data_IF_518068780967
#
_entry.id   IF_518068780967
#
_cell.length_a   1.000
_cell.length_b   1.000
_cell.length_c   1.000
_cell.angle_alpha   90.00
_cell.angle_beta   90.00
_cell.angle_gamma   90.00
#
_symmetry.space_group_name_H-M   'P 1'
#
loop_
_entity.id
_entity.type
_entity.pdbx_description
1 polymer ?
#
# COMPACT_ATOMS: atom_id res chain seq x y z
N UNK A 1 3.35 -30.28 7.83
CA UNK A 1 2.80 -29.51 8.89
C UNK A 1 1.42 -29.01 8.69
N UNK A 2 0.54 -29.67 9.88
CA UNK A 2 -0.56 -28.68 9.33
C UNK A 2 -0.74 -26.94 9.53
N UNK A 3 -1.35 -26.45 8.58
CA UNK A 3 -1.40 -24.90 9.02
C UNK A 3 -2.33 -24.91 10.12
N UNK A 4 -2.21 -23.76 11.32
CA UNK A 4 -3.19 -23.15 12.01
C UNK A 4 -3.69 -22.35 11.88
N UNK A 5 -5.16 -22.44 11.58
CA UNK A 5 -6.19 -21.62 11.51
C UNK A 5 -6.72 -21.03 12.34
N UNK A 6 -6.66 -19.46 12.04
CA UNK A 6 -7.59 -18.56 13.23
C UNK A 6 -8.28 -17.79 12.77
N UNK A 7 -9.60 -18.40 12.79
CA UNK A 7 -10.79 -17.34 12.38
C UNK A 7 -11.65 -17.06 13.53
N UNK A 8 -12.11 -15.49 13.13
CA UNK A 8 -13.09 -14.29 14.10
C UNK A 8 -12.16 -14.10 15.28
N UNK A 9 -10.92 -14.06 15.42
CA UNK A 9 -10.39 -13.59 16.61
C UNK A 9 -9.91 -12.18 16.84
N UNK A 10 -9.58 -11.63 18.12
CA UNK A 10 -8.97 -10.33 17.93
C UNK A 10 -7.73 -11.12 18.80
N UNK A 11 -6.76 -9.82 18.06
CA UNK A 11 -5.60 -10.09 18.62
C UNK A 11 -5.09 -8.58 19.14
N UNK A 12 -4.68 -8.46 20.14
CA UNK A 12 -4.50 -7.04 20.95
C UNK A 12 -3.31 -7.10 21.54
N UNK A 13 -2.30 -5.62 21.36
CA UNK A 13 -1.22 -5.44 21.82
C UNK A 13 0.01 -6.87 21.90
N UNK A 14 0.02 -7.49 20.73
CA UNK A 14 0.99 -8.91 20.71
C UNK A 14 2.16 -8.20 20.12
N UNK A 15 3.50 -8.27 20.43
CA UNK A 15 4.70 -8.31 20.17
C UNK A 15 5.44 -9.20 19.50
N UNK A 16 5.27 -9.53 18.38
CA UNK A 16 5.95 -10.64 17.27
C UNK A 16 7.26 -9.39 16.39
N UNK A 17 7.85 -8.68 17.08
CA UNK A 17 8.79 -7.50 16.32
C UNK A 17 9.91 -8.63 16.18
N UNK A 18 10.53 -8.37 15.20
CA UNK A 18 12.01 -9.75 14.55
C UNK A 18 11.13 -11.11 14.56
N UNK A 19 9.93 -11.59 14.43
CA UNK A 19 9.97 -13.00 14.51
C UNK A 19 9.54 -13.56 13.20
N UNK A 20 9.45 -14.77 13.37
CA UNK A 20 9.10 -15.90 11.84
C UNK A 20 7.72 -16.48 12.32
N UNK A 21 6.67 -16.08 11.77
CA UNK A 21 5.67 -16.57 12.00
C UNK A 21 5.32 -17.37 11.01
N UNK A 22 5.49 -18.91 11.03
CA UNK A 22 4.95 -19.77 9.81
C UNK A 22 3.69 -20.67 10.44
N UNK A 23 3.24 -21.11 9.05
CA UNK A 23 1.93 -22.23 9.80
C UNK A 23 0.90 -21.87 10.47
N UNK A 24 0.50 -20.50 9.68
CA UNK A 24 -0.27 -19.71 10.39
C UNK A 24 -1.45 -19.23 9.09
N UNK A 25 -2.91 -19.54 9.30
CA UNK A 25 -3.78 -18.76 8.31
C UNK A 25 -4.39 -17.83 9.20
N UNK A 26 -4.77 -16.48 9.30
CA UNK A 26 -5.97 -15.82 9.38
C UNK A 26 -6.87 -15.52 8.78
N UNK A 27 -8.21 -15.34 9.10
CA UNK A 27 -9.58 -15.42 8.42
C UNK A 27 -10.49 -14.38 9.17
N UNK A 28 -10.73 -12.94 8.97
CA UNK A 28 -12.14 -12.46 9.55
C UNK A 28 -11.41 -12.26 11.24
N UNK A 29 -10.07 -11.97 10.95
CA UNK A 29 -9.58 -11.25 12.68
C UNK A 29 -8.82 -10.12 12.85
N UNK A 30 -8.81 -9.71 13.67
CA UNK A 30 -8.80 -8.20 13.77
C UNK A 30 -7.16 -8.09 14.82
N UNK A 31 -6.11 -7.87 14.77
CA UNK A 31 -5.02 -6.89 14.92
C UNK A 31 -5.26 -5.58 15.76
N UNK A 32 -5.35 -5.23 16.92
CA UNK A 32 -4.81 -4.39 17.29
C UNK A 32 -3.66 -3.67 18.35
N UNK A 33 -2.93 -2.54 18.03
CA UNK A 33 -2.38 -2.17 19.06
C UNK A 33 -0.91 -3.16 18.51
N UNK A 34 -1.27 -3.99 18.11
CA UNK A 34 0.25 -5.33 17.48
C UNK A 34 1.54 -4.27 16.96
N UNK A 35 2.60 -4.92 17.25
CA UNK A 35 4.01 -5.02 16.74
C UNK A 35 4.45 -6.13 15.68
N UNK A 36 4.38 -6.03 14.94
CA UNK A 36 4.94 -7.01 13.95
C UNK A 36 6.33 -6.53 13.14
N UNK A 37 7.15 -5.25 13.70
CA UNK A 37 7.86 -4.58 13.15
C UNK A 37 9.04 -5.60 12.10
N UNK A 38 9.65 -5.92 11.25
CA UNK A 38 10.48 -6.98 11.01
C UNK A 38 10.74 -8.37 11.13
N UNK A 39 8.89 -8.27 11.62
CA UNK A 39 8.42 -10.01 11.46
C UNK A 39 8.88 -10.68 10.14
N UNK A 40 8.77 -12.30 9.73
CA UNK A 40 8.65 -12.63 8.33
C UNK A 40 7.05 -13.34 8.81
N UNK A 41 6.73 -13.06 7.74
CA UNK A 41 5.09 -13.47 7.57
C UNK A 41 4.38 -14.34 6.32
N UNK A 42 6.29 -14.67 5.74
CA UNK A 42 6.10 -15.53 4.63
C UNK A 42 5.35 -16.74 4.12
N UNK A 43 4.73 -17.04 3.39
CA UNK A 43 3.95 -17.86 2.65
C UNK A 43 2.56 -17.79 4.27
N UNK A 44 2.16 -17.02 4.93
CA UNK A 44 0.71 -16.57 5.54
C UNK A 44 -0.40 -16.03 4.62
N UNK A 45 -1.14 -16.71 4.69
CA UNK A 45 -2.27 -16.08 4.48
C UNK A 45 -3.64 -15.37 5.14
N UNK A 46 -3.71 -14.13 5.25
CA UNK A 46 -4.56 -13.18 5.60
C UNK A 46 -5.95 -12.89 5.22
N UNK A 47 -7.16 -13.34 5.25
CA UNK A 47 -8.13 -13.01 4.64
C UNK A 47 -9.32 -12.13 5.30
N UNK A 48 -10.15 -11.31 4.56
CA UNK A 48 -10.64 -10.17 5.25
C UNK A 48 -10.26 -9.91 6.69
N UNK A 49 -9.41 -9.36 7.08
CA UNK A 49 -9.09 -9.09 8.49
C UNK A 49 -8.65 -7.66 8.74
N UNK A 50 -8.52 -6.89 9.38
CA UNK A 50 -8.17 -5.50 9.59
C UNK A 50 -7.10 -5.20 10.53
N UNK A 51 -6.26 -4.66 10.36
CA UNK A 51 -5.30 -4.08 11.45
C UNK A 51 -5.75 -2.69 11.39
N UNK A 52 -5.26 -2.38 12.91
CA UNK A 52 -5.41 -1.19 13.55
C UNK A 52 -4.43 -0.64 14.59
N UNK A 53 -3.22 0.63 14.87
CA UNK A 53 -2.52 1.34 15.02
C UNK A 53 -1.30 0.38 15.02
N UNK A 54 -1.10 -0.89 13.84
CA UNK A 54 -0.51 -1.87 14.19
C UNK A 54 0.92 -1.53 13.46
N UNK A 55 2.54 -1.47 14.24
CA UNK A 55 3.65 -1.38 13.53
C UNK A 55 3.62 -2.57 12.75
N UNK A 56 3.51 -2.62 11.50
CA UNK A 56 4.63 -3.64 10.51
C UNK A 56 5.77 -3.28 9.77
N UNK A 57 6.49 -1.86 10.19
CA UNK A 57 7.52 -1.50 9.55
C UNK A 57 8.45 -2.73 9.09
N UNK A 58 9.45 -2.55 7.93
CA UNK A 58 9.98 -3.77 7.27
C UNK A 58 9.81 -5.06 7.64
N UNK A 59 9.11 -5.34 7.89
CA UNK A 59 8.51 -7.15 7.52
C UNK A 59 8.35 -7.64 6.44
N UNK A 60 8.90 -9.02 6.57
CA UNK A 60 8.32 -9.68 5.16
C UNK A 60 7.34 -10.20 4.79
N UNK A 61 7.06 -9.83 3.77
CA UNK A 61 5.66 -10.13 2.99
C UNK A 61 5.93 -11.32 1.99
N UNK A 62 6.89 -12.50 1.89
CA UNK A 62 7.26 -13.14 0.48
C UNK A 62 6.05 -13.96 0.43
N UNK A 63 5.55 -14.14 -0.55
CA UNK A 63 4.34 -15.51 -0.85
C UNK A 63 3.38 -14.91 0.15
N UNK A 64 3.16 -13.85 1.06
CA UNK A 64 2.05 -13.57 2.04
C UNK A 64 0.39 -13.24 1.09
N UNK A 65 -0.28 -14.15 1.24
CA UNK A 65 -1.81 -13.57 1.04
C UNK A 65 -2.34 -12.23 2.12
N UNK A 66 -3.14 -11.29 0.76
CA UNK A 66 -3.31 -10.23 2.18
C UNK A 66 -4.75 -9.48 0.95
N UNK A 67 -5.75 -10.93 1.29
CA UNK A 67 -6.49 -10.43 0.94
C UNK A 67 -8.25 -9.52 1.58
N UNK A 68 -8.78 -8.78 0.89
CA UNK A 68 -9.40 -7.89 1.56
C UNK A 68 -9.49 -7.13 3.08
N UNK A 69 -7.77 -6.73 2.46
CA UNK A 69 -7.37 -6.19 4.12
C UNK A 69 -7.58 -4.79 4.51
N UNK A 70 -7.76 -4.72 6.20
CA UNK A 70 -7.90 -2.82 6.18
C UNK A 70 -7.04 -2.48 7.30
N UNK A 71 -6.06 -1.41 6.65
CA UNK A 71 -5.04 -0.51 7.32
C UNK A 71 -5.78 0.43 8.01
N UNK A 72 -5.63 0.33 9.47
CA UNK A 72 -6.09 1.60 9.85
C UNK A 72 -5.21 2.38 10.76
N UNK A 73 -4.84 3.80 10.76
CA UNK A 73 -3.44 4.22 11.99
C UNK A 73 -2.11 3.28 12.18
N UNK A 74 -1.98 2.40 10.47
CA UNK A 74 -0.51 1.02 10.63
C UNK A 74 0.52 2.52 10.64
N UNK A 75 1.39 1.19 11.02
CA UNK A 75 2.86 1.43 10.31
C UNK A 75 3.49 0.70 9.38
N UNK A 76 3.72 1.25 8.22
CA UNK A 76 3.67 0.08 6.99
C UNK A 76 5.47 0.76 6.52
N UNK A 77 6.01 1.46 6.88
CA UNK A 77 7.47 1.55 6.31
C UNK A 77 8.55 0.93 5.69
N UNK A 78 8.83 1.02 4.32
CA UNK A 78 9.69 -0.02 4.02
C UNK A 78 9.34 -1.06 3.66
N UNK A 79 7.79 -1.57 3.36
CA UNK A 79 6.87 -2.91 3.18
C UNK A 79 7.23 -3.02 1.57
N UNK A 80 7.97 -4.76 1.10
CA UNK A 80 7.74 -4.83 -0.23
C UNK A 80 6.53 -5.34 0.09
N UNK A 81 5.69 -4.93 -0.72
CA UNK A 81 4.32 -5.95 -1.30
C UNK A 81 4.81 -6.43 -2.53
N UNK A 82 5.93 -6.04 -3.30
CA UNK A 82 5.52 -6.32 -4.86
C UNK A 82 6.42 -8.19 -4.28
N UNK A 83 6.75 -8.94 -3.09
CA UNK A 83 7.30 -10.16 -3.11
C UNK A 83 5.90 -10.60 -2.41
N UNK A 84 4.52 -10.13 -2.17
CA UNK A 84 3.42 -11.02 -1.66
C UNK A 84 2.89 -11.85 -2.93
N UNK A 85 1.88 -12.63 -2.54
CA UNK A 85 1.16 -13.29 -3.16
C UNK A 85 0.03 -12.08 -4.10
N UNK A 86 0.79 -12.48 -5.68
CA UNK A 86 -0.60 -11.64 -6.32
C UNK A 86 -1.92 -12.17 -6.59
N UNK A 87 -2.30 -13.31 -6.73
CA UNK A 87 -3.72 -13.99 -6.43
C UNK A 87 -4.42 -13.01 -5.15
N UNK A 88 -3.95 -13.30 -4.16
CA UNK A 88 -4.54 -13.03 -2.52
C UNK A 88 -4.33 -11.52 -2.64
N UNK A 89 -4.41 -10.49 -3.12
CA UNK A 89 -4.25 -9.06 -3.24
C UNK A 89 -5.38 -7.59 -3.42
N UNK A 90 -5.70 -7.74 -2.34
CA UNK A 90 -6.84 -7.02 -2.18
C UNK A 90 -6.91 -6.12 -0.79
N UNK A 91 -6.30 -4.53 -0.42
CA UNK A 91 -6.22 -4.16 0.41
C UNK A 91 -7.07 -2.40 0.78
N UNK A 92 -7.27 -1.70 1.73
CA UNK A 92 -7.43 -0.34 1.86
C UNK A 92 -6.51 0.28 2.70
N UNK A 93 -5.98 1.33 2.83
CA UNK A 93 -5.30 1.74 3.77
C UNK A 93 -6.14 3.58 4.46
N UNK A 94 -6.08 3.47 5.50
CA UNK A 94 -6.57 4.74 6.47
C UNK A 94 -5.60 5.42 7.24
N UNK A 95 -5.17 7.06 7.66
CA UNK A 95 -4.53 6.85 8.46
C UNK A 95 -3.17 6.76 8.67
N UNK A 96 -2.35 5.81 7.03
CA UNK A 96 -1.25 4.85 7.56
C UNK A 96 -0.20 5.57 7.02
N UNK A 97 1.04 5.54 7.29
CA UNK A 97 2.64 5.52 7.21
C UNK A 97 2.98 4.55 6.32
N UNK A 98 2.98 4.65 4.66
CA UNK A 98 3.48 3.47 3.88
C UNK A 98 4.90 4.69 3.31
N UNK A 99 5.40 5.29 4.04
CA UNK A 99 6.96 5.71 3.26
C UNK A 99 8.09 4.82 2.93
N UNK A 100 8.75 4.81 1.45
CA UNK A 100 9.60 3.73 1.24
C UNK A 100 9.22 2.82 1.06
N UNK A 101 7.62 2.23 0.99
CA UNK A 101 6.96 1.14 0.90
C UNK A 101 7.04 0.83 -1.01
N UNK A 102 7.35 -0.56 -1.64
CA UNK A 102 6.91 -0.86 -2.79
C UNK A 102 5.81 -1.82 -3.28
N UNK A 103 5.16 -1.32 -4.31
CA UNK A 103 3.91 -1.99 -4.74
C UNK A 103 4.47 -2.47 -5.95
N UNK A 104 5.35 -2.27 -6.75
CA UNK A 104 5.72 -3.02 -8.47
C UNK A 104 5.59 -4.34 -9.00
N UNK A 105 4.76 -4.08 -9.83
CA UNK A 105 3.84 -5.06 -10.57
C UNK A 105 2.43 -5.62 -10.18
N UNK A 106 2.12 -4.56 -8.94
CA UNK A 106 1.01 -5.19 -8.61
C UNK A 106 -0.43 -4.39 -8.58
N UNK A 107 -1.80 -5.08 -8.45
CA UNK A 107 -2.87 -4.78 -9.24
C UNK A 107 -3.59 -4.01 -8.04
N UNK A 108 -3.25 -2.86 -7.68
CA UNK A 108 -4.03 -1.74 -6.99
C UNK A 108 -5.34 -1.32 -7.12
N UNK A 109 -6.09 -2.18 -8.57
CA UNK A 109 -7.48 -1.68 -9.07
C UNK A 109 -8.80 -1.52 -7.78
N UNK A 110 -9.04 0.03 -7.98
CA UNK A 110 -10.16 0.51 -6.74
C UNK A 110 -9.48 0.68 -5.50
N UNK A 111 -8.28 0.52 -5.21
CA UNK A 111 -7.55 0.65 -4.04
C UNK A 111 -7.79 2.24 -3.40
N UNK A 112 -8.03 2.18 -1.90
CA UNK A 112 -8.03 3.72 -1.37
C UNK A 112 -7.05 3.65 -0.42
N UNK A 113 -5.85 4.76 -0.65
CA UNK A 113 -5.48 5.43 0.00
C UNK A 113 -6.13 6.50 0.34
N UNK A 114 -6.18 7.43 2.07
CA UNK A 114 -7.07 7.57 2.38
C UNK A 114 -6.05 8.60 3.82
N UNK A 115 -5.82 9.65 3.77
CA UNK A 115 -5.34 10.68 4.30
C UNK A 115 -4.20 9.52 4.79
N UNK A 116 -3.28 9.57 4.13
CA UNK A 116 -1.71 8.16 3.97
C UNK A 116 -0.58 8.96 4.24
N UNK A 117 0.28 8.93 4.84
CA UNK A 117 2.20 9.67 3.94
C UNK A 117 2.28 8.52 3.16
N UNK A 118 2.72 8.21 1.64
CA UNK A 118 2.86 7.50 0.30
C UNK A 118 4.42 8.13 -0.07
N UNK A 119 5.59 8.96 1.00
CA UNK A 119 6.86 9.30 0.56
C UNK A 119 7.39 8.53 -0.17
N UNK A 120 8.34 8.60 -1.26
CA UNK A 120 9.62 7.92 -2.11
C UNK A 120 8.50 6.15 -2.27
N UNK A 121 7.01 5.88 -1.93
CA UNK A 121 7.26 5.10 -2.46
C UNK A 121 7.16 4.50 -4.21
N UNK A 122 7.27 3.40 -4.07
CA UNK A 122 7.39 2.72 -6.08
C UNK A 122 6.24 2.07 -6.40
N UNK A 123 5.33 2.50 -6.98
CA UNK A 123 4.49 2.13 -7.67
C UNK A 123 4.63 1.89 -9.22
N UNK A 124 5.90 1.39 -9.62
CA UNK A 124 6.13 1.00 -10.63
C UNK A 124 5.65 0.19 -11.26
N UNK A 125 5.20 -0.10 -12.64
CA UNK A 125 4.38 -0.94 -13.31
C UNK A 125 3.30 -1.53 -12.66
N UNK A 126 2.67 -0.75 -11.83
CA UNK A 126 1.14 -0.60 -11.11
C UNK A 126 -0.09 -0.66 -12.15
N UNK A 127 -0.91 -1.79 -11.34
CA UNK A 127 -2.13 -0.82 -12.17
C UNK A 127 -3.01 -0.32 -11.16
N UNK A 128 -3.36 1.12 -11.04
CA UNK A 128 -3.69 1.88 -10.46
C UNK A 128 -5.52 2.32 -10.67
N UNK A 129 -5.76 1.46 -11.77
CA UNK A 129 -6.57 1.70 -12.36
C UNK A 129 -8.58 2.01 -10.91
N UNK A 130 -9.72 2.94 -10.62
CA UNK A 130 -10.07 3.40 -10.12
C UNK A 130 -9.34 3.53 -9.14
N UNK A 131 -8.32 3.77 -8.70
CA UNK A 131 -7.80 4.02 -7.34
C UNK A 131 -7.91 5.40 -6.81
N UNK A 132 -7.89 5.83 -5.61
CA UNK A 132 -8.60 6.76 -4.85
C UNK A 132 -7.10 7.12 -4.13
N UNK A 133 -6.29 8.29 -4.33
CA UNK A 133 -5.26 9.07 -3.10
C UNK A 133 -6.20 10.10 -2.35
N UNK A 134 -6.77 10.32 -1.09
CA UNK A 134 -7.36 11.53 -0.80
C UNK A 134 -6.44 11.87 0.57
N UNK A 135 -6.45 13.01 0.05
CA UNK A 135 -5.54 13.55 1.15
C UNK A 135 -3.76 12.86 1.75
N UNK A 136 -3.74 12.66 0.17
CA UNK A 136 -2.11 11.84 0.88
C UNK A 136 -0.78 12.80 0.80
N UNK A 137 -0.25 12.68 1.30
CA UNK A 137 1.39 12.85 0.45
C UNK A 137 2.46 11.92 -0.09
N UNK A 138 2.04 12.24 -1.56
CA UNK A 138 3.07 11.51 -2.77
C UNK A 138 4.45 11.52 -2.68
N UNK A 139 4.96 12.72 -1.93
CA UNK A 139 6.26 13.46 -2.24
C UNK A 139 7.25 12.00 -2.69
N UNK A 140 8.50 12.45 -4.05
CA UNK A 140 8.62 11.69 -4.62
C UNK A 140 8.28 10.34 -4.74
N UNK A 141 6.96 9.99 -4.60
CA UNK A 141 6.33 8.45 -4.92
C UNK A 141 6.63 8.41 -6.65
N UNK A 142 7.20 7.09 -6.80
CA UNK A 142 7.48 6.60 -8.32
C UNK A 142 6.57 6.08 -9.23
N UNK A 143 5.92 6.79 -10.57
CA UNK A 143 5.03 6.15 -11.36
C UNK A 143 5.29 6.37 -12.44
N UNK A 144 6.47 4.69 -12.71
CA UNK A 144 6.57 4.66 -13.97
C UNK A 144 5.68 3.17 -14.58
N UNK A 145 5.61 3.17 -15.91
CA UNK A 145 4.64 2.56 -16.49
C UNK A 145 3.38 1.99 -15.79
N UNK A 146 2.93 2.84 -15.22
CA UNK A 146 1.69 2.88 -14.54
C UNK A 146 0.90 2.88 -15.11
N UNK A 147 -1.14 2.21 -15.27
CA UNK A 147 -1.98 2.33 -15.35
C UNK A 147 -3.27 3.10 -14.48
N UNK A 148 -2.72 4.33 -14.52
CA UNK A 148 -3.59 5.63 -13.64
C UNK A 148 -4.98 5.43 -13.99
N UNK A 149 -5.21 4.96 -14.85
CA UNK A 149 -6.97 5.50 -15.58
C UNK A 149 -7.90 5.63 -14.53
N UNK A 150 -8.60 6.98 -14.65
CA UNK A 150 -9.51 7.31 -13.88
C UNK A 150 -9.03 7.05 -12.11
N UNK A 151 -7.91 7.12 -11.79
CA UNK A 151 -7.61 7.19 -10.66
C UNK A 151 -7.49 8.95 -9.85
N UNK A 152 -7.85 9.02 -9.09
CA UNK A 152 -7.97 10.52 -8.10
C UNK A 152 -7.28 10.79 -7.44
N UNK A 153 -6.33 11.86 -7.55
CA UNK A 153 -5.49 12.28 -7.02
C UNK A 153 -5.85 13.95 -6.61
N UNK A 154 -6.97 14.38 -6.91
CA UNK A 154 -7.49 15.81 -6.44
C UNK A 154 -7.26 16.34 -5.31
N UNK A 155 -6.88 15.49 -4.00
CA UNK A 155 -6.76 15.66 -2.84
C UNK A 155 -5.66 15.35 -2.47
N UNK A 156 -4.62 15.09 -2.67
CA UNK A 156 -3.60 14.70 -2.58
C UNK A 156 -2.53 15.45 -3.42
N UNK A 157 -1.10 15.93 -2.79
CA UNK A 157 0.14 16.78 -2.91
C UNK A 157 1.10 15.84 -3.08
N UNK A 158 2.41 16.53 -3.44
CA UNK A 158 3.31 16.53 -3.69
C UNK A 158 3.96 15.52 -5.02
N UNK A 159 2.75 14.97 -5.60
CA UNK A 159 3.05 14.00 -6.70
C UNK A 159 3.37 14.50 -7.96
N UNK A 160 4.42 13.47 -8.65
CA UNK A 160 4.80 13.88 -9.79
C UNK A 160 4.75 12.99 -10.54
N UNK A 161 4.58 13.04 -11.91
CA UNK A 161 4.71 11.68 -12.93
C UNK A 161 4.70 12.09 -14.34
N UNK A 162 5.67 11.81 -15.11
CA UNK A 162 5.15 11.67 -16.64
C UNK A 162 3.90 10.90 -17.64
N UNK A 163 3.30 12.30 -17.61
CA UNK A 163 1.70 11.63 -18.35
C UNK A 163 2.26 10.66 -19.95
N UNK A 164 3.46 10.79 -20.69
CA UNK A 164 4.00 9.97 -21.49
C UNK A 164 4.69 8.18 -21.55
N UNK A 165 4.91 8.38 -19.95
CA UNK A 165 4.95 7.22 -19.75
C UNK A 165 3.79 6.19 -18.87
N UNK A 166 2.82 7.00 -18.46
CA UNK A 166 1.51 6.32 -17.81
C UNK A 166 0.43 6.37 -18.90
N UNK A 167 -0.44 5.17 -18.75
CA UNK A 167 -1.85 5.21 -18.91
C UNK A 167 -2.79 6.30 -18.29
N UNK A 168 -3.08 7.46 -18.74
CA UNK A 168 -3.70 8.48 -17.45
C UNK A 168 -5.02 8.94 -18.33
N UNK A 169 -5.82 7.98 -18.65
CA UNK A 169 -7.32 8.55 -19.56
C UNK A 169 -8.33 8.65 -18.20
N UNK A 170 -8.35 9.68 -18.26
CA UNK A 170 -9.77 10.18 -16.85
C UNK A 170 -8.91 9.92 -15.89
N UNK A 171 -7.70 10.10 -15.46
CA UNK A 171 -7.12 10.47 -14.77
C UNK A 171 -7.47 11.92 -13.66
N UNK A 172 -7.48 12.10 -12.71
CA UNK A 172 -8.27 13.20 -11.64
C UNK A 172 -6.93 13.99 -11.23
N UNK A 173 -6.35 14.48 -11.67
CA UNK A 173 -5.42 15.80 -10.66
C UNK A 173 -5.82 17.24 -10.40
N UNK A 174 -5.55 17.87 -9.45
CA UNK A 174 -5.67 19.09 -9.23
C UNK A 174 -4.85 20.03 -9.73
N UNK A 175 -5.58 21.41 -10.02
CA UNK A 175 -4.77 22.55 -10.90
C UNK A 175 -3.44 22.33 -10.33
N UNK A 176 -2.95 22.61 -8.46
CA UNK A 176 -1.51 22.97 -8.22
C UNK A 176 -0.65 21.94 -8.58
N UNK A 177 -1.33 20.90 -9.03
CA UNK A 177 -0.25 19.67 -9.31
C UNK A 177 -0.14 19.48 -10.62
N UNK A 178 -0.84 20.35 -11.35
CA UNK A 178 0.09 20.67 -13.05
C UNK A 178 1.47 20.69 -12.95
N UNK A 179 2.04 21.52 -12.01
CA UNK A 179 3.78 21.32 -12.62
C UNK A 179 4.67 20.14 -12.12
N UNK A 180 4.33 19.48 -11.38
CA UNK A 180 4.77 17.71 -11.13
C UNK A 180 4.48 17.13 -12.61
N UNK A 181 3.69 16.73 -13.40
CA UNK A 181 3.12 16.31 -14.70
C UNK A 181 4.08 17.14 -15.80
N UNK A 182 4.70 18.28 -15.43
CA UNK A 182 5.41 19.25 -16.78
C UNK A 182 7.28 18.96 -16.12
N UNK A 183 7.47 18.64 -14.87
CA UNK A 183 8.51 18.77 -15.22
C UNK A 183 9.35 17.78 -15.91
N UNK A 184 9.38 16.96 -16.46
CA UNK A 184 10.21 16.46 -17.37
C UNK A 184 10.58 17.34 -18.12
N UNK A 185 10.16 18.41 -18.33
CA UNK A 185 9.84 19.54 -19.66
C UNK A 185 10.81 20.68 -19.39
N UNK A 186 10.76 20.52 -18.18
CA UNK A 186 12.54 21.55 -17.35
C UNK A 186 12.05 22.89 -17.51
N UNK A 187 10.98 23.46 -17.52
CA UNK A 187 9.89 24.57 -17.94
C UNK A 187 10.21 25.86 -16.68
N UNK A 188 9.91 27.07 -17.05
CA UNK A 188 10.21 28.26 -15.71
C UNK A 188 8.47 28.30 -16.02
N UNK A 189 8.12 28.37 -14.31
CA UNK A 189 6.75 28.24 -14.56
C UNK A 189 6.55 29.25 -13.04
N UNK A 190 5.53 30.28 -13.56
CA UNK A 190 5.53 31.54 -12.68
C UNK A 190 4.01 31.66 -12.59
#
# INVERSE_FOLDING_TARGET
>A
MDTALHQNKTFDTIDYSDQKLSDNEFVNCEFINCNFSKSDFSYIDFLDCTFKNCNLSLSILKNTGLKNIKFIGCKLMGLDFSASNSFLFSMSFQDCLLDYSTFIYKKLKKTNFIDCSLKDVDFSNTDLSHSVFKNCDLANATFQDCILEKTDFRSSRNYAFDPSENKIKRTKVSHAALAGLLEKFDLDIE
#
